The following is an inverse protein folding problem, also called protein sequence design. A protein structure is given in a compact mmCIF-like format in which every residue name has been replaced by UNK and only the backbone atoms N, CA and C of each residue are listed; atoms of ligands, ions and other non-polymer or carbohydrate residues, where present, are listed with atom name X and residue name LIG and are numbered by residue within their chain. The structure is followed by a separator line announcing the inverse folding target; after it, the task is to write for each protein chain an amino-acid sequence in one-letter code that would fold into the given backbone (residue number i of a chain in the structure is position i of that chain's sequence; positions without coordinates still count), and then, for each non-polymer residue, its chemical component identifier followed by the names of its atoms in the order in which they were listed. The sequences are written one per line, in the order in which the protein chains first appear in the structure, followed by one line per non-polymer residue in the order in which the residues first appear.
data_IF_317980696346
#
_entry.id   IF_317980696346
#
_cell.length_a   1.000
_cell.length_b   1.000
_cell.length_c   1.000
_cell.angle_alpha   90.00
_cell.angle_beta   90.00
_cell.angle_gamma   90.00
#
_symmetry.space_group_name_H-M   'P 1'
#
loop_
_entity.id
_entity.type
_entity.pdbx_description
1 polymer ?
#
# COMPACT_ATOMS: atom_id res chain seq x y z
N UNK A 1 -9.99 -72.41 8.61
CA UNK A 1 -10.32 -71.06 7.78
C UNK A 1 -11.65 -70.30 8.96
N UNK A 2 -11.11 -69.66 9.66
CA UNK A 2 -11.98 -68.48 10.26
C UNK A 2 -13.27 -67.64 9.29
N UNK A 3 -14.32 -68.17 8.99
CA UNK A 3 -15.40 -67.39 8.79
C UNK A 3 -16.80 -67.37 9.60
N UNK A 4 -17.62 -66.36 9.76
CA UNK A 4 -18.15 -66.22 10.66
C UNK A 4 -19.76 -67.45 10.70
N UNK A 5 -19.39 -67.97 10.19
CA UNK A 5 -21.14 -69.07 9.39
C UNK A 5 -20.91 -70.16 10.10
N UNK A 6 -21.44 -70.48 10.71
CA UNK A 6 -21.39 -72.30 11.80
C UNK A 6 -21.86 -73.07 10.76
N UNK A 7 -21.27 -74.33 10.82
CA UNK A 7 -21.19 -74.82 10.07
C UNK A 7 -23.50 -75.98 9.88
N UNK A 8 -23.86 -76.38 9.04
CA UNK A 8 -25.37 -76.88 9.14
C UNK A 8 -25.02 -78.44 9.07
N UNK A 9 -25.72 -79.48 9.75
CA UNK A 9 -25.67 -80.35 9.98
C UNK A 9 -25.65 -81.54 8.56
N UNK A 10 -25.75 -81.57 7.78
CA UNK A 10 -25.61 -81.87 6.58
C UNK A 10 -24.35 -81.40 5.41
N UNK A 11 -23.24 -81.07 6.19
CA UNK A 11 -21.89 -80.46 5.58
C UNK A 11 -22.03 -78.90 4.33
N UNK A 12 -23.04 -78.70 4.75
CA UNK A 12 -22.98 -77.07 4.37
C UNK A 12 -23.11 -75.89 5.43
N UNK A 13 -23.27 -74.44 5.15
CA UNK A 13 -23.22 -73.20 6.06
C UNK A 13 -24.19 -73.25 6.30
N UNK A 14 -25.06 -72.86 8.06
CA UNK A 14 -26.58 -72.06 8.62
C UNK A 14 -27.11 -71.38 7.65
N UNK A 15 -27.80 -71.27 6.77
CA UNK A 15 -28.63 -70.59 6.28
C UNK A 15 -28.95 -69.13 6.81
N UNK A 16 -29.14 -69.02 8.04
CA UNK A 16 -29.56 -67.81 8.83
C UNK A 16 -28.39 -67.44 8.61
N UNK A 17 -27.42 -68.11 9.61
CA UNK A 17 -25.74 -67.11 9.30
C UNK A 17 -25.43 -66.91 8.26
N UNK A 18 -25.60 -67.00 7.22
CA UNK A 18 -25.01 -66.23 5.84
C UNK A 18 -25.97 -65.38 5.55
N UNK A 19 -27.18 -65.18 5.86
CA UNK A 19 -28.04 -64.38 5.47
C UNK A 19 -27.99 -63.00 6.78
N UNK A 20 -27.70 -63.29 7.72
CA UNK A 20 -27.51 -62.02 9.07
C UNK A 20 -25.74 -61.70 8.68
N UNK A 21 -25.01 -62.45 7.84
CA UNK A 21 -23.56 -61.66 7.47
C UNK A 21 -23.76 -61.22 6.52
N UNK A 22 -24.44 -61.42 5.52
CA UNK A 22 -24.97 -60.41 4.37
C UNK A 22 -26.07 -59.68 4.39
N UNK A 23 -26.91 -59.55 5.15
CA UNK A 23 -27.54 -58.03 6.25
C UNK A 23 -26.32 -56.91 6.55
N UNK A 24 -25.59 -57.86 7.24
CA UNK A 24 -24.52 -56.57 7.68
C UNK A 24 -23.42 -56.16 7.35
N UNK A 25 -22.90 -57.22 6.47
CA UNK A 25 -22.06 -56.67 5.08
C UNK A 25 -22.67 -55.43 4.48
N UNK A 26 -23.90 -55.50 3.84
CA UNK A 26 -24.80 -54.54 3.47
C UNK A 26 -24.96 -53.39 3.88
N UNK A 27 -25.40 -53.47 5.76
CA UNK A 27 -25.25 -52.32 6.30
C UNK A 27 -24.19 -51.35 6.43
N UNK A 28 -23.03 -52.38 6.59
CA UNK A 28 -22.15 -51.86 6.99
C UNK A 28 -21.19 -51.16 5.79
N UNK A 29 -21.66 -51.47 4.30
CA UNK A 29 -21.37 -51.04 3.26
C UNK A 29 -21.93 -49.58 2.86
N UNK A 30 -23.40 -49.38 3.54
CA UNK A 30 -24.19 -48.31 3.26
C UNK A 30 -23.76 -47.88 4.18
N UNK A 31 -23.49 -48.16 5.44
CA UNK A 31 -23.14 -46.84 6.01
C UNK A 31 -21.64 -46.27 5.82
N UNK A 32 -20.78 -46.91 5.26
CA UNK A 32 -19.56 -46.42 5.05
C UNK A 32 -19.62 -45.52 3.48
N UNK A 33 -20.78 -46.09 2.90
CA UNK A 33 -20.69 -44.98 1.15
C UNK A 33 -21.47 -43.42 2.41
N UNK A 34 -22.50 -43.89 3.04
CA UNK A 34 -22.95 -42.52 3.50
C UNK A 34 -22.15 -41.81 3.91
N UNK A 35 -21.00 -42.03 5.09
CA UNK A 35 -19.91 -40.91 5.85
C UNK A 35 -18.59 -41.03 4.69
N UNK A 36 -18.39 -41.49 3.49
CA UNK A 36 -17.90 -40.97 2.44
C UNK A 36 -18.52 -40.17 1.54
N UNK A 37 -19.89 -40.24 1.59
CA UNK A 37 -20.43 -38.92 0.82
C UNK A 37 -20.71 -37.96 1.65
N UNK A 38 -21.28 -38.22 2.90
CA UNK A 38 -21.29 -36.84 3.88
C UNK A 38 -19.62 -35.80 3.74
N UNK A 39 -18.86 -36.71 3.91
CA UNK A 39 -17.19 -36.08 3.77
C UNK A 39 -16.63 -35.40 2.47
N UNK A 40 -17.15 -36.12 1.32
CA UNK A 40 -17.07 -35.23 0.09
C UNK A 40 -18.00 -34.06 -0.02
N UNK A 41 -19.54 -33.94 0.25
CA UNK A 41 -20.33 -32.86 0.24
C UNK A 41 -19.57 -31.94 1.26
N UNK A 42 -18.91 -32.84 2.23
CA UNK A 42 -18.29 -31.65 3.07
C UNK A 42 -17.05 -30.99 2.57
N UNK A 43 -16.71 -31.45 1.75
CA UNK A 43 -14.89 -31.34 1.68
C UNK A 43 -15.63 -30.38 -0.13
N UNK A 44 -15.86 -30.18 -0.25
CA UNK A 44 -16.50 -29.98 -1.60
C UNK A 44 -16.77 -28.33 -1.35
N UNK A 45 -18.06 -28.12 -0.15
CA UNK A 45 -18.06 -27.29 0.64
C UNK A 45 -17.30 -26.16 1.07
N UNK A 46 -15.98 -26.71 1.30
CA UNK A 46 -15.20 -26.16 1.61
C UNK A 46 -14.32 -26.02 1.22
N UNK A 47 -14.02 -26.46 0.01
CA UNK A 47 -13.73 -25.84 -1.30
C UNK A 47 -13.97 -24.86 -2.34
N UNK A 48 -15.12 -24.77 -1.90
CA UNK A 48 -16.12 -23.43 -2.64
C UNK A 48 -16.08 -22.59 -1.86
N UNK A 49 -15.84 -22.71 -1.00
CA UNK A 49 -15.37 -21.35 0.35
C UNK A 49 -14.52 -20.92 0.50
N UNK A 50 -13.01 -21.65 -0.15
CA UNK A 50 -11.75 -21.42 -0.15
C UNK A 50 -11.62 -20.71 -1.04
N UNK A 51 -12.62 -21.38 -2.26
CA UNK A 51 -12.39 -20.57 -3.93
C UNK A 51 -12.97 -19.34 -3.70
N UNK A 52 -14.08 -18.98 -3.30
CA UNK A 52 -14.63 -17.50 -2.89
C UNK A 52 -13.76 -17.41 -2.65
N UNK A 53 -13.22 -17.32 -1.05
CA UNK A 53 -12.47 -16.21 -0.21
C UNK A 53 -11.12 -16.03 -0.91
N UNK A 54 -10.19 -17.20 -1.64
CA UNK A 54 -9.72 -16.68 -2.61
C UNK A 54 -9.15 -15.85 -3.68
N UNK A 55 -10.99 -15.81 -4.57
CA UNK A 55 -11.28 -14.78 -5.19
C UNK A 55 -11.32 -13.32 -5.00
N UNK A 56 -12.04 -13.23 -3.44
CA UNK A 56 -12.10 -11.82 -2.65
C UNK A 56 -10.80 -11.76 -2.32
N UNK A 57 -9.96 -12.09 -2.31
CA UNK A 57 -8.29 -12.31 -1.39
C UNK A 57 -7.73 -11.58 -2.55
N UNK A 58 -8.07 -12.03 -3.84
CA UNK A 58 -7.35 -11.68 -5.17
C UNK A 58 -7.73 -10.36 -5.63
N UNK A 59 -9.32 -9.76 -5.49
CA UNK A 59 -9.26 -8.99 -5.65
C UNK A 59 -9.10 -7.14 -4.56
N UNK A 60 -8.74 -8.15 -3.72
CA UNK A 60 -8.70 -7.17 -2.40
C UNK A 60 -6.78 -7.06 -3.19
N UNK A 61 -5.88 -7.48 -3.42
CA UNK A 61 -4.59 -7.49 -3.46
C UNK A 61 -4.36 -7.01 -5.04
N UNK A 62 -5.45 -7.09 -5.63
CA UNK A 62 -5.59 -6.03 -7.06
C UNK A 62 -5.81 -4.25 -6.47
N UNK A 63 -6.82 -4.64 -6.38
CA UNK A 63 -7.40 -2.91 -5.42
C UNK A 63 -6.08 -2.29 -4.89
N UNK A 64 -5.36 -2.91 -3.75
CA UNK A 64 -4.29 -2.49 -3.28
C UNK A 64 -3.32 -2.03 -4.47
N UNK A 65 -2.93 -3.09 -4.94
CA UNK A 65 -1.61 -2.74 -6.17
C UNK A 65 -1.69 -1.11 -6.62
N UNK A 66 -3.32 -1.41 -7.25
CA UNK A 66 -3.74 -0.11 -7.67
C UNK A 66 -3.46 0.94 -6.96
N UNK A 67 -3.94 0.91 -5.99
CA UNK A 67 -3.59 2.10 -4.85
C UNK A 67 -1.77 2.48 -5.05
N UNK A 68 -1.62 1.38 -4.42
CA UNK A 68 -0.36 1.79 -4.07
C UNK A 68 0.46 2.10 -5.62
N UNK A 69 0.46 1.96 -6.64
CA UNK A 69 0.67 2.73 -7.73
C UNK A 69 0.57 3.82 -8.14
N UNK A 70 -0.89 4.26 -7.75
CA UNK A 70 -1.16 5.91 -7.68
C UNK A 70 -0.56 6.87 -6.30
N UNK A 71 -0.34 5.70 -5.29
CA UNK A 71 0.41 6.50 -4.40
C UNK A 71 1.80 6.81 -4.57
N UNK A 72 2.43 6.08 -5.46
CA UNK A 72 4.12 6.09 -5.76
C UNK A 72 3.88 7.35 -7.45
N UNK A 73 3.14 7.13 -8.03
CA UNK A 73 3.09 8.20 -8.78
C UNK A 73 2.73 10.06 -8.16
N UNK A 74 1.76 9.68 -7.83
CA UNK A 74 1.91 11.28 -6.39
C UNK A 74 3.01 11.55 -5.62
N UNK A 75 3.81 10.63 -5.38
CA UNK A 75 4.80 10.59 -4.61
C UNK A 75 6.01 11.43 -5.36
N UNK A 76 5.97 10.70 -6.48
CA UNK A 76 6.93 11.08 -7.62
C UNK A 76 6.56 12.47 -8.14
N UNK A 77 5.46 12.56 -8.26
CA UNK A 77 5.21 14.18 -8.89
C UNK A 77 5.34 15.20 -7.89
N UNK A 78 5.03 14.72 -6.36
CA UNK A 78 5.29 16.13 -5.66
C UNK A 78 6.82 16.12 -5.14
N UNK A 79 7.91 14.85 -5.39
CA UNK A 79 9.14 15.23 -5.34
C UNK A 79 9.51 16.31 -6.22
N UNK A 80 8.92 15.69 -7.06
CA UNK A 80 9.38 16.76 -8.77
C UNK A 80 9.17 18.06 -8.41
N UNK A 81 8.62 18.80 -7.77
CA UNK A 81 7.28 19.98 -7.74
C UNK A 81 8.32 20.50 -6.01
N UNK A 82 8.76 19.71 -5.44
CA UNK A 82 9.22 19.92 -4.17
C UNK A 82 10.66 20.14 -4.86
N UNK A 83 11.35 19.97 -5.67
CA UNK A 83 12.64 19.92 -6.22
C UNK A 83 12.95 21.11 -7.05
N UNK A 84 11.61 21.48 -7.86
CA UNK A 84 11.45 22.36 -8.34
C UNK A 84 11.12 23.53 -7.38
N UNK A 85 10.47 23.39 -6.54
CA UNK A 85 9.91 24.71 -5.44
C UNK A 85 11.16 24.57 -4.54
N UNK A 86 12.29 23.73 -4.59
CA UNK A 86 13.16 24.36 -3.45
C UNK A 86 14.66 25.03 -4.73
N UNK A 87 14.54 24.07 -5.90
CA UNK A 87 15.43 25.61 -6.58
C UNK A 87 14.78 27.27 -7.19
N UNK A 88 13.43 27.06 -7.37
CA UNK A 88 12.85 28.34 -7.01
C UNK A 88 12.94 29.28 -5.90
N UNK A 89 12.86 28.75 -5.20
CA UNK A 89 13.30 29.46 -3.34
C UNK A 89 14.55 29.63 -3.53
N UNK A 90 16.02 28.89 -3.60
CA UNK A 90 16.94 29.35 -3.97
C UNK A 90 17.36 30.66 -4.77
N UNK A 91 16.99 30.52 -6.21
CA UNK A 91 17.17 31.93 -7.06
C UNK A 91 16.34 32.60 -6.26
N UNK A 92 15.40 32.84 -5.66
CA UNK A 92 14.93 34.04 -4.88
C UNK A 92 15.43 34.41 -3.89
N UNK A 93 15.79 34.04 -2.96
CA UNK A 93 17.03 34.19 -2.03
C UNK A 93 18.30 35.06 -2.48
N UNK A 94 18.70 34.40 -3.61
CA UNK A 94 19.78 34.82 -4.56
C UNK A 94 19.77 36.06 -4.79
N UNK A 95 18.62 36.34 -5.64
CA UNK A 95 17.99 37.70 -5.84
C UNK A 95 17.73 38.34 -4.93
N UNK A 96 17.33 38.30 -3.59
CA UNK A 96 16.56 38.82 -2.44
C UNK A 96 17.78 39.55 -1.94
N UNK A 97 19.22 38.44 -1.66
CA UNK A 97 20.74 38.79 -0.98
C UNK A 97 21.19 40.42 -2.49
N UNK A 98 21.23 40.00 -3.30
CA UNK A 98 21.36 40.98 -4.37
C UNK A 98 21.10 42.29 -4.33
N UNK A 99 19.22 42.64 -3.94
CA UNK A 99 18.73 43.58 -4.35
C UNK A 99 18.73 44.19 -2.49
N UNK A 100 19.16 43.13 -1.35
CA UNK A 100 19.96 43.85 -0.40
C UNK A 100 21.29 44.83 -0.37
N UNK A 101 22.10 44.06 -1.10
CA UNK A 101 23.81 44.72 -1.32
C UNK A 101 23.57 46.00 -2.09
N UNK A 102 22.32 45.62 -3.23
CA UNK A 102 22.33 47.04 -3.49
C UNK A 102 22.21 48.19 -3.56
N UNK A 103 20.74 47.98 -2.77
CA UNK A 103 20.18 48.67 -1.53
C UNK A 103 21.21 49.41 -0.61
N UNK A 104 21.71 48.70 0.44
CA UNK A 104 22.82 48.98 1.01
C UNK A 104 24.06 50.03 0.50
N UNK A 105 24.75 49.65 -0.88
CA UNK A 105 25.33 50.51 -1.98
C UNK A 105 24.58 51.68 -1.94
N UNK A 106 23.43 52.37 -2.41
CA UNK A 106 23.04 52.80 -2.48
C UNK A 106 22.72 54.55 -1.65
N UNK A 107 22.50 53.37 -0.54
CA UNK A 107 22.28 54.32 0.68
C UNK A 107 23.32 54.90 1.30
N UNK A 108 24.64 54.27 0.33
CA UNK A 108 25.93 54.44 1.27
C UNK A 108 26.32 55.72 -0.16
N UNK A 109 25.97 55.78 -1.10
CA UNK A 109 26.34 56.80 -2.03
C UNK A 109 25.57 57.99 -1.31
N UNK A 110 24.22 57.66 -1.16
CA UNK A 110 23.31 58.76 -0.84
C UNK A 110 24.26 59.47 0.01
N UNK A 111 24.05 59.28 1.39
CA UNK A 111 24.84 59.58 2.56
C UNK A 111 26.32 60.15 2.43
N UNK A 112 26.73 59.50 1.42
CA UNK A 112 28.23 60.46 0.82
C UNK A 112 27.87 61.58 0.17
N UNK A 113 27.12 61.35 -0.69
CA UNK A 113 26.54 62.49 -1.51
C UNK A 113 26.35 63.95 -0.71
N UNK A 114 25.78 63.35 0.27
CA UNK A 114 24.64 64.41 1.27
C UNK A 114 25.53 64.86 2.23
N UNK A 115 26.68 64.08 2.87
CA UNK A 115 27.82 64.77 3.80
C UNK A 115 28.76 65.37 2.80
N UNK A 116 29.08 64.82 1.16
CA UNK A 116 29.94 65.75 0.05
C UNK A 116 28.87 67.72 0.36
N UNK A 117 27.74 67.41 -0.10
CA UNK A 117 26.99 68.84 -0.34
C UNK A 117 26.87 69.49 0.97
N UNK A 118 26.58 69.31 1.78
CA UNK A 118 26.93 70.24 3.19
C UNK A 118 28.34 70.65 3.64
N UNK A 119 28.74 69.32 3.19
CA UNK A 119 30.35 70.07 3.36
C UNK A 119 30.87 71.54 2.53
N UNK A 120 30.22 71.58 1.29
CA UNK A 120 30.30 72.23 0.11
C UNK A 120 29.54 73.63 0.23
N UNK A 121 28.40 73.26 1.18
CA UNK A 121 27.06 74.46 1.81
C UNK A 121 28.28 75.91 1.95
N UNK A 122 28.95 75.32 2.81
CA UNK A 122 29.61 76.78 3.54
C UNK A 122 30.57 77.37 2.62
N UNK A 123 31.02 76.95 1.61
CA UNK A 123 31.90 77.34 0.64
C UNK A 123 31.05 78.26 -0.28
N UNK A 124 30.05 77.54 -0.43
CA UNK A 124 28.98 77.88 -1.67
C UNK A 124 28.75 79.70 -0.99
N UNK A 125 27.99 79.51 0.35
CA UNK A 125 27.17 80.46 0.96
C UNK A 125 28.39 81.92 0.96
N UNK A 126 30.10 81.54 1.26
CA UNK A 126 30.94 82.22 1.40
C UNK A 126 31.23 82.97 0.10
N UNK A 127 31.37 82.37 -1.37
CA UNK A 127 31.46 82.56 -2.19
C UNK A 127 30.00 83.88 -2.51
N UNK A 128 28.82 83.40 -2.38
CA UNK A 128 28.00 84.36 -2.84
C UNK A 128 27.95 85.66 -1.49
N UNK A 129 28.46 85.65 -0.50
CA UNK A 129 28.39 86.37 0.35
C UNK A 129 29.45 87.70 -0.04
N UNK A 130 30.68 87.25 -1.04
CA UNK A 130 31.58 87.59 -1.60
C UNK A 130 31.32 88.92 -2.71
N UNK A 131 30.07 88.51 -2.98
CA UNK A 131 29.29 89.13 -4.14
C UNK A 131 29.19 90.49 -3.60
#
# INVERSE_FOLDING_TARGET
MDHPFRSAALGGFNKQDVLTFLEEQSKQAAQAQQQLQSRLEEAESQRDALRTEGEELRRQLEAARRELEQAEQERDSLSARLAKTEQELAVSRAQAGDTARELETARRERDEARAALEAARPNAQAYLELK
#
